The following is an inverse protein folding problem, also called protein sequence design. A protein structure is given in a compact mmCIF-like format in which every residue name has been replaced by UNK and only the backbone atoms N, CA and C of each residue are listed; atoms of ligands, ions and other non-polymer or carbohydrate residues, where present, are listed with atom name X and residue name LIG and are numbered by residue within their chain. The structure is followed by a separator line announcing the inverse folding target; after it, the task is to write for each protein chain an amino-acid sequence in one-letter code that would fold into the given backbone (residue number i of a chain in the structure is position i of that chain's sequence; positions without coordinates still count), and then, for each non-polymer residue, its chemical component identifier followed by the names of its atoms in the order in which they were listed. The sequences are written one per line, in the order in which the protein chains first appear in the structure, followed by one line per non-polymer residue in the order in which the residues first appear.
data_IF_262935116404
#
_entry.id   IF_262935116404
#
_cell.length_a   1.000
_cell.length_b   1.000
_cell.length_c   1.000
_cell.angle_alpha   90.00
_cell.angle_beta   90.00
_cell.angle_gamma   90.00
#
_symmetry.space_group_name_H-M   'P 1'
#
loop_
_entity.id
_entity.type
_entity.pdbx_description
1 polymer ?
#
# COMPACT_ATOMS: atom_id res chain seq x y z
N UNK A 1 61.32 -37.49 -6.29
CA UNK A 1 61.55 -38.26 -5.31
C UNK A 1 60.87 -38.81 -4.42
N UNK A 2 60.67 -40.44 -5.22
CA UNK A 2 60.79 -41.53 -4.53
C UNK A 2 60.40 -41.88 -3.01
N UNK A 3 59.36 -42.59 -2.42
CA UNK A 3 59.71 -43.88 -2.63
C UNK A 3 58.05 -44.10 -1.77
N UNK A 4 57.77 -45.53 -2.77
CA UNK A 4 56.78 -46.62 -2.48
C UNK A 4 57.39 -47.22 -1.06
N UNK A 5 56.21 -47.99 -0.05
CA UNK A 5 56.48 -49.09 0.51
C UNK A 5 55.33 -49.84 0.41
N UNK A 6 54.79 -50.53 -0.44
CA UNK A 6 54.05 -51.94 -0.20
C UNK A 6 54.05 -52.35 1.13
N UNK A 7 53.09 -53.53 2.18
CA UNK A 7 52.94 -54.64 2.40
C UNK A 7 51.37 -54.82 3.04
N UNK A 8 50.80 -55.25 2.23
CA UNK A 8 50.67 -57.31 2.26
C UNK A 8 50.78 -57.78 3.51
N UNK A 9 48.73 -58.25 3.36
CA UNK A 9 48.90 -59.72 4.17
C UNK A 9 47.96 -60.17 5.10
N UNK A 10 46.91 -60.36 5.09
CA UNK A 10 46.34 -61.96 5.60
C UNK A 10 45.22 -62.03 6.86
N UNK A 11 44.53 -62.23 6.72
CA UNK A 11 43.35 -63.38 6.75
C UNK A 11 42.70 -64.18 8.34
N UNK A 12 41.80 -64.09 8.08
CA UNK A 12 40.96 -65.04 8.89
C UNK A 12 39.80 -64.69 9.99
N UNK A 13 38.79 -64.72 9.59
CA UNK A 13 37.56 -65.62 10.14
C UNK A 13 37.31 -66.08 11.86
N UNK A 14 35.84 -64.96 12.45
CA UNK A 14 35.03 -65.60 13.22
C UNK A 14 33.82 -65.28 13.34
N UNK A 15 32.67 -66.12 12.64
CA UNK A 15 31.56 -65.74 13.08
C UNK A 15 30.81 -65.32 14.77
N UNK A 16 30.66 -64.22 14.75
CA UNK A 16 29.93 -63.90 16.18
C UNK A 16 28.23 -63.19 16.05
N UNK A 17 27.59 -63.44 16.18
CA UNK A 17 26.00 -62.95 16.04
C UNK A 17 26.10 -62.27 17.58
N UNK A 18 25.80 -61.26 17.31
CA UNK A 18 25.33 -60.94 18.82
C UNK A 18 24.27 -59.40 18.44
N UNK A 19 22.78 -59.65 18.07
CA UNK A 19 22.23 -58.36 17.85
C UNK A 19 22.31 -57.88 19.56
N UNK A 20 22.85 -56.55 19.16
CA UNK A 20 21.99 -55.18 20.23
C UNK A 20 21.45 -54.81 19.61
N UNK A 21 20.07 -54.25 20.07
CA UNK A 21 19.47 -52.93 19.92
C UNK A 21 20.15 -51.68 20.61
N UNK A 22 20.40 -51.33 19.55
CA UNK A 22 21.02 -49.31 20.41
C UNK A 22 19.90 -48.97 19.45
N UNK A 23 19.18 -48.22 20.57
CA UNK A 23 17.82 -46.97 20.06
C UNK A 23 19.51 -45.82 19.94
N UNK A 24 18.90 -45.73 18.58
CA UNK A 24 20.02 -44.40 17.75
C UNK A 24 19.09 -43.18 17.98
N UNK A 25 18.94 -42.53 18.93
CA UNK A 25 18.54 -41.25 18.47
C UNK A 25 18.72 -40.54 17.54
N UNK A 26 18.36 -40.32 15.75
CA UNK A 26 18.64 -39.86 15.24
C UNK A 26 17.77 -38.68 14.85
N UNK A 27 18.73 -37.73 14.65
CA UNK A 27 18.30 -36.21 14.93
C UNK A 27 17.02 -36.58 14.24
N UNK A 28 16.02 -36.13 14.34
CA UNK A 28 14.68 -35.64 13.68
C UNK A 28 15.13 -34.21 12.49
N UNK A 29 15.50 -34.73 11.49
CA UNK A 29 15.08 -33.69 10.04
C UNK A 29 13.55 -33.59 10.30
N UNK A 30 12.99 -32.54 9.92
CA UNK A 30 11.76 -32.50 10.08
C UNK A 30 10.99 -33.07 8.96
N UNK A 31 10.53 -34.18 9.53
CA UNK A 31 9.73 -34.94 8.25
C UNK A 31 8.86 -34.09 7.67
N UNK A 32 8.55 -33.89 6.49
CA UNK A 32 7.21 -33.02 5.85
C UNK A 32 6.04 -34.43 5.84
N UNK A 33 6.20 -34.43 7.20
CA UNK A 33 4.84 -35.65 7.45
C UNK A 33 3.26 -35.00 7.74
N UNK A 34 3.34 -33.51 7.56
CA UNK A 34 2.11 -32.96 7.90
C UNK A 34 1.19 -31.62 6.92
N UNK A 35 2.04 -32.45 5.63
CA UNK A 35 0.90 -32.00 4.42
C UNK A 35 -0.22 -32.77 4.33
N UNK A 36 -1.40 -32.72 5.06
CA UNK A 36 -2.62 -33.06 4.52
C UNK A 36 -2.89 -33.16 3.16
N UNK A 37 -2.75 -34.63 2.61
CA UNK A 37 -2.65 -34.76 1.12
C UNK A 37 -4.01 -34.61 1.39
N UNK A 38 -4.83 -33.42 0.41
CA UNK A 38 -5.80 -33.35 0.34
C UNK A 38 -6.41 -34.25 -1.18
N UNK A 39 -7.05 -35.40 -0.51
CA UNK A 39 -7.26 -35.97 -1.78
C UNK A 39 -8.87 -35.31 -2.08
N UNK A 40 -8.46 -34.74 -3.32
CA UNK A 40 -9.30 -33.90 -4.27
C UNK A 40 -8.52 -32.95 -5.12
N UNK A 41 -8.67 -32.93 -6.60
CA UNK A 41 -8.26 -31.47 -7.33
C UNK A 41 -8.09 -30.54 -6.48
N UNK A 42 -7.05 -29.84 -6.00
CA UNK A 42 -7.01 -28.35 -5.34
C UNK A 42 -7.84 -27.37 -6.50
N UNK A 43 -8.40 -26.44 -6.13
CA UNK A 43 -9.87 -25.52 -6.97
C UNK A 43 -8.94 -24.30 -6.74
N UNK A 44 -7.62 -23.54 -7.33
CA UNK A 44 -6.97 -22.68 -7.23
C UNK A 44 -7.90 -21.65 -8.01
N UNK A 45 -7.67 -20.90 -7.79
CA UNK A 45 -8.43 -19.10 -8.46
C UNK A 45 -7.55 -18.33 -8.19
N UNK A 46 -7.35 -16.97 -9.51
CA UNK A 46 -6.57 -15.63 -9.33
C UNK A 46 -7.42 -14.55 -9.50
N UNK A 47 -7.20 -13.40 -8.84
CA UNK A 47 -8.11 -12.00 -9.53
C UNK A 47 -6.74 -10.98 -9.55
N UNK A 48 -7.05 -10.08 -10.55
CA UNK A 48 -5.73 -9.17 -11.01
C UNK A 48 -6.10 -8.27 -10.67
N UNK A 49 -5.26 -7.63 -9.14
CA UNK A 49 -5.93 -6.20 -8.46
C UNK A 49 -5.67 -5.04 -9.45
N UNK A 50 -4.34 -5.01 -10.71
CA UNK A 50 -4.87 -3.85 -11.36
C UNK A 50 -5.95 -3.87 -11.97
N UNK A 51 -6.86 -5.03 -12.24
CA UNK A 51 -7.95 -4.92 -13.48
C UNK A 51 -8.92 -4.19 -12.02
N UNK A 52 -9.17 -4.85 -11.44
CA UNK A 52 -9.81 -4.09 -10.45
C UNK A 52 -9.52 -2.78 -9.94
N UNK A 53 -8.59 -2.11 -9.37
CA UNK A 53 -8.20 -0.82 -9.68
C UNK A 53 -8.89 0.42 -10.54
N UNK A 54 -8.78 -0.77 -12.00
CA UNK A 54 -9.36 -0.10 -13.05
C UNK A 54 -10.87 0.01 -13.17
N UNK A 55 -11.17 -1.00 -13.20
CA UNK A 55 -12.61 -1.21 -13.47
C UNK A 55 -13.19 -1.05 -12.38
N UNK A 56 -13.35 -1.02 -10.73
CA UNK A 56 -14.22 -1.51 -9.86
C UNK A 56 -14.59 -0.05 -9.68
N UNK A 57 -15.92 0.49 -9.48
CA UNK A 57 -16.18 1.96 -9.32
C UNK A 57 -16.31 2.36 -8.00
N UNK A 58 -15.90 1.99 -6.98
CA UNK A 58 -15.25 2.05 -5.74
C UNK A 58 -13.99 2.71 -5.79
N UNK A 59 -12.79 1.44 -6.57
CA UNK A 59 -11.70 2.36 -6.73
C UNK A 59 -11.52 3.66 -7.95
N UNK A 60 -12.72 3.94 -8.65
CA UNK A 60 -12.53 5.05 -9.63
C UNK A 60 -13.30 6.28 -8.97
N UNK A 61 -14.35 6.21 -8.55
CA UNK A 61 -14.63 7.20 -7.50
C UNK A 61 -13.98 7.25 -6.66
N UNK A 62 -12.75 6.81 -5.86
CA UNK A 62 -12.07 7.28 -4.77
C UNK A 62 -11.04 7.46 -5.50
N UNK A 63 -10.22 7.00 -6.60
CA UNK A 63 -9.16 7.69 -7.20
C UNK A 63 -9.41 9.35 -7.65
N UNK A 64 -10.62 9.51 -8.41
CA UNK A 64 -11.15 10.91 -8.13
C UNK A 64 -11.42 11.68 -7.16
N UNK A 65 -11.77 10.85 -5.83
CA UNK A 65 -11.22 11.64 -4.66
C UNK A 65 -10.22 12.32 -4.30
N UNK A 66 -9.20 11.40 -4.36
CA UNK A 66 -7.61 11.00 -4.38
C UNK A 66 -7.28 12.18 -4.89
N UNK A 67 -7.23 12.32 -6.06
CA UNK A 67 -6.60 13.78 -7.42
C UNK A 67 -7.16 15.00 -7.42
N UNK A 68 -8.37 14.66 -6.64
CA UNK A 68 -9.11 16.04 -6.49
C UNK A 68 -8.72 16.55 -5.11
N UNK A 69 -8.42 15.54 -4.01
CA UNK A 69 -7.55 16.23 -2.53
C UNK A 69 -6.41 16.60 -2.75
N UNK A 70 -5.31 15.81 -3.58
CA UNK A 70 -3.85 16.17 -3.72
C UNK A 70 -3.98 17.45 -4.59
N UNK A 71 -4.74 17.90 -5.68
CA UNK A 71 -4.49 19.12 -6.79
C UNK A 71 -4.73 20.18 -4.95
N UNK A 72 -6.03 19.88 -4.57
CA UNK A 72 -6.62 20.87 -3.70
C UNK A 72 -5.22 21.22 -2.52
N UNK A 73 -4.17 19.96 -2.09
CA UNK A 73 -3.45 20.63 -1.31
C UNK A 73 -2.09 21.49 -2.01
N UNK A 74 -2.38 21.04 -2.95
CA UNK A 74 -0.87 21.32 -3.87
C UNK A 74 -0.94 23.13 -4.39
N UNK A 75 -2.46 23.37 -4.18
CA UNK A 75 -2.61 24.68 -4.94
C UNK A 75 -2.81 25.29 -3.13
N UNK A 76 -2.85 24.54 -2.12
CA UNK A 76 -3.14 25.37 -0.90
C UNK A 76 -1.55 25.21 -0.30
N UNK A 77 -1.02 24.89 -0.59
CA UNK A 77 0.66 25.51 -0.36
C UNK A 77 1.18 26.14 -1.66
N UNK A 78 0.84 26.15 -2.29
CA UNK A 78 1.34 27.11 -3.60
C UNK A 78 0.97 28.28 -3.14
N UNK A 79 -0.02 28.57 -2.51
CA UNK A 79 -0.90 29.78 -2.40
C UNK A 79 -0.20 30.02 -0.79
N UNK A 80 -0.13 29.40 0.62
CA UNK A 80 1.06 29.39 1.17
C UNK A 80 2.36 30.12 1.09
N UNK A 81 2.98 29.32 0.27
CA UNK A 81 3.99 30.29 -0.32
C UNK A 81 4.41 31.39 -0.97
N UNK A 82 3.41 31.32 -1.68
CA UNK A 82 3.46 32.53 -2.15
C UNK A 82 3.42 34.00 -1.67
N UNK A 83 2.19 33.81 -0.65
CA UNK A 83 2.12 34.54 0.53
C UNK A 83 2.90 34.94 1.07
N UNK A 84 3.97 33.48 1.63
CA UNK A 84 5.31 34.28 2.48
C UNK A 84 6.04 34.74 1.64
N UNK A 85 6.45 34.54 0.27
CA UNK A 85 7.32 35.46 -0.73
C UNK A 85 7.44 36.90 -0.56
N UNK A 86 5.20 37.40 -0.91
CA UNK A 86 5.33 38.44 -1.20
C UNK A 86 5.32 39.13 0.06
N UNK A 87 5.59 38.50 1.45
CA UNK A 87 5.27 39.15 2.76
C UNK A 87 6.88 39.62 2.65
N UNK A 88 7.95 38.23 2.63
CA UNK A 88 9.71 38.39 2.51
C UNK A 88 10.07 39.60 1.73
N UNK A 89 9.29 39.60 0.42
CA UNK A 89 9.90 40.90 -0.10
C UNK A 89 9.24 41.89 0.14
N UNK A 90 7.98 42.19 0.65
CA UNK A 90 7.43 43.86 1.22
C UNK A 90 8.20 44.16 2.54
N UNK A 91 9.10 42.97 3.22
CA UNK A 91 9.86 43.49 4.47
C UNK A 91 10.79 44.01 4.13
N UNK A 92 11.43 43.07 3.46
CA UNK A 92 12.88 43.45 2.34
C UNK A 92 13.13 45.26 2.03
N UNK A 93 12.16 45.49 1.18
CA UNK A 93 11.89 46.42 0.82
C UNK A 93 11.41 47.80 1.56
N UNK A 94 10.88 47.50 2.97
CA UNK A 94 10.67 47.94 4.07
C UNK A 94 11.84 48.79 4.86
N UNK A 95 13.26 47.53 4.47
CA UNK A 95 14.39 47.75 5.09
C UNK A 95 15.39 48.46 4.29
N UNK A 96 15.21 48.16 3.15
CA UNK A 96 15.98 49.16 2.43
C UNK A 96 15.53 50.86 2.16
N UNK A 97 14.40 50.89 2.23
CA UNK A 97 13.72 52.36 2.14
C UNK A 97 13.37 52.66 3.67
N UNK A 98 14.24 52.31 4.34
CA UNK A 98 14.00 53.01 5.86
C UNK A 98 12.36 53.36 5.89
N UNK A 99 10.94 52.45 5.53
CA UNK A 99 9.99 52.06 5.56
C UNK A 99 9.25 51.53 7.11
N UNK A 100 9.96 51.50 7.57
CA UNK A 100 9.46 51.20 9.14
C UNK A 100 9.32 52.62 9.64
N UNK A 101 7.90 52.28 10.85
CA UNK A 101 7.91 53.57 11.70
C UNK A 101 8.77 53.41 13.15
N UNK A 102 9.02 51.86 13.55
CA UNK A 102 9.71 51.95 14.75
C UNK A 102 10.24 50.68 14.53
N UNK A 103 11.47 50.18 15.33
CA UNK A 103 11.96 49.02 15.33
C UNK A 103 11.53 47.93 15.76
N UNK A 104 10.12 48.19 16.71
CA UNK A 104 8.98 47.72 17.31
C UNK A 104 8.26 46.79 16.04
N UNK A 105 8.10 47.51 14.95
CA UNK A 105 7.28 47.21 13.74
C UNK A 105 7.52 46.06 13.10
N UNK A 106 9.43 46.66 12.79
CA UNK A 106 10.09 45.75 12.28
C UNK A 106 10.22 43.94 12.99
N UNK A 107 10.50 43.75 14.22
CA UNK A 107 10.64 42.78 15.00
C UNK A 107 9.61 42.23 14.93
N UNK A 108 8.00 42.93 14.69
CA UNK A 108 6.91 42.03 14.74
C UNK A 108 6.53 41.57 13.50
N UNK A 109 7.03 42.20 12.18
CA UNK A 109 6.78 41.89 10.93
C UNK A 109 7.96 40.86 10.80
N UNK A 110 9.42 40.70 10.88
CA UNK A 110 9.90 39.45 11.03
C UNK A 110 9.78 38.21 11.96
N UNK A 111 8.95 38.37 13.21
CA UNK A 111 8.45 37.44 13.60
C UNK A 111 7.10 37.02 13.19
N UNK A 112 6.41 37.81 12.51
CA UNK A 112 5.12 37.07 11.49
C UNK A 112 5.48 36.59 10.28
N UNK A 113 6.34 36.74 9.40
CA UNK A 113 7.52 35.89 8.99
C UNK A 113 7.54 34.64 9.13
N UNK A 114 8.45 34.65 10.28
CA UNK A 114 8.65 33.21 11.06
C UNK A 114 7.52 32.75 10.95
N UNK A 115 6.43 32.91 11.53
CA UNK A 115 5.40 32.42 11.95
C UNK A 115 4.68 31.52 10.83
N UNK A 116 4.38 32.21 9.51
CA UNK A 116 4.32 32.23 8.56
C UNK A 116 4.90 30.94 7.73
N UNK A 117 6.25 30.72 7.94
CA UNK A 117 6.78 29.50 7.67
C UNK A 117 6.64 28.42 8.67
N UNK A 118 6.95 28.61 9.30
CA UNK A 118 5.87 27.45 10.41
C UNK A 118 4.55 26.84 9.81
N UNK A 119 4.31 27.72 9.85
CA UNK A 119 2.58 27.10 9.74
C UNK A 119 2.72 26.97 8.42
N UNK A 120 3.39 27.18 7.37
CA UNK A 120 3.57 26.62 5.84
C UNK A 120 4.43 24.58 5.83
N UNK A 121 5.13 24.81 6.90
CA UNK A 121 5.98 23.82 7.14
C UNK A 121 4.90 22.19 7.95
N UNK A 122 4.05 23.28 8.68
CA UNK A 122 3.25 22.29 9.90
C UNK A 122 2.01 21.80 8.94
N UNK A 123 1.75 22.89 7.62
CA UNK A 123 0.86 22.90 6.98
C UNK A 123 0.79 21.31 5.85
N UNK A 124 2.15 21.36 5.62
CA UNK A 124 2.68 20.68 4.57
C UNK A 124 2.72 18.94 5.20
N UNK A 125 3.09 18.89 6.43
CA UNK A 125 3.43 17.23 6.96
C UNK A 125 1.74 17.42 7.27
N UNK A 126 1.27 18.06 8.14
CA UNK A 126 -0.59 17.46 8.19
C UNK A 126 -1.05 17.16 7.30
N UNK A 127 -1.02 17.83 6.01
CA UNK A 127 -1.85 17.82 4.83
C UNK A 127 -1.01 16.53 3.86
N UNK A 128 0.22 16.51 4.40
CA UNK A 128 0.48 14.86 3.85
C UNK A 128 0.19 13.29 4.50
N UNK A 129 0.07 13.57 5.98
CA UNK A 129 -0.31 12.92 6.73
C UNK A 129 -1.63 12.53 6.29
N UNK A 130 -2.34 13.17 6.25
CA UNK A 130 -4.20 12.77 6.09
C UNK A 130 -4.27 12.90 4.45
N UNK A 131 -3.06 12.53 3.66
CA UNK A 131 -3.16 11.98 2.49
C UNK A 131 -2.93 10.40 2.53
N UNK A 132 -1.83 10.27 3.07
CA UNK A 132 -1.50 8.73 3.65
C UNK A 132 -3.22 8.28 4.38
N UNK A 133 -3.37 8.56 5.30
CA UNK A 133 -4.26 7.90 6.09
C UNK A 133 -5.55 7.78 5.21
N UNK A 134 -6.04 8.65 4.48
CA UNK A 134 -6.80 8.46 3.14
C UNK A 134 -6.47 7.39 2.25
N UNK A 135 -5.00 7.24 1.86
CA UNK A 135 -4.93 5.96 0.87
C UNK A 135 -5.14 4.89 1.85
N UNK A 136 -4.60 4.57 3.82
CA UNK A 136 -4.54 3.46 3.98
C UNK A 136 -6.02 3.11 4.05
N UNK A 137 -6.82 4.01 4.72
CA UNK A 137 -8.46 3.78 4.37
C UNK A 137 -8.58 3.31 3.17
N UNK A 138 -8.91 3.67 2.27
CA UNK A 138 -9.25 3.24 1.01
C UNK A 138 -8.53 1.96 1.16
N UNK A 139 -7.26 1.70 1.28
CA UNK A 139 -6.47 0.03 0.72
C UNK A 139 -7.31 -0.84 2.06
N UNK A 140 -7.71 -0.71 3.20
CA UNK A 140 -8.48 -1.32 4.14
C UNK A 140 -10.33 -1.42 3.31
N UNK A 141 -10.80 -0.38 2.84
CA UNK A 141 -11.41 -0.60 2.50
C UNK A 141 -11.70 -1.62 1.23
N UNK A 142 -11.07 -1.14 0.11
CA UNK A 142 -10.70 -2.08 -0.92
C UNK A 142 -11.02 -3.68 -0.18
N UNK A 143 -9.93 -3.90 0.49
CA UNK A 143 -9.57 -5.67 1.24
C UNK A 143 -10.67 -6.14 1.97
N UNK A 144 -10.86 -5.06 2.42
CA UNK A 144 -12.66 -5.64 3.40
C UNK A 144 -13.75 -6.17 2.30
N UNK A 145 -13.63 -4.92 0.92
CA UNK A 145 -15.04 -5.05 0.16
C UNK A 145 -14.52 -6.40 -0.02
N UNK A 146 -13.37 -6.32 -0.96
CA UNK A 146 -13.32 -7.88 -2.03
C UNK A 146 -12.79 -9.21 -1.06
N UNK A 147 -12.76 -9.12 0.24
CA UNK A 147 -12.59 -10.54 1.36
C UNK A 147 -14.10 -11.00 1.19
N UNK A 148 -14.68 -9.96 2.01
CA UNK A 148 -16.35 -10.31 2.10
C UNK A 148 -16.78 -10.20 0.71
N UNK A 149 -16.90 -9.90 -0.36
CA UNK A 149 -17.38 -10.93 -1.38
C UNK A 149 -16.83 -12.11 -2.00
N UNK A 150 -15.63 -11.92 -1.69
CA UNK A 150 -14.93 -13.48 -1.81
C UNK A 150 -15.42 -14.17 -1.17
N UNK A 151 -15.83 -14.39 0.16
CA UNK A 151 -16.41 -15.40 1.08
C UNK A 151 -17.60 -15.41 0.50
N UNK A 152 -18.53 -15.10 0.02
CA UNK A 152 -19.58 -15.21 -0.47
C UNK A 152 -19.68 -15.66 -1.63
N UNK A 153 -18.85 -15.51 -2.30
CA UNK A 153 -18.72 -16.31 -4.17
C UNK A 153 -17.84 -17.71 -3.97
N UNK A 154 -17.23 -17.82 -2.69
CA UNK A 154 -16.77 -19.41 -2.73
C UNK A 154 -17.73 -19.93 -2.16
N UNK A 155 -18.60 -19.73 -1.70
CA UNK A 155 -19.67 -20.82 -0.71
C UNK A 155 -20.62 -21.70 -2.56
N UNK A 156 -20.54 -21.01 -3.34
CA UNK A 156 -21.12 -22.17 -4.49
C UNK A 156 -19.93 -22.71 -5.46
N UNK A 157 -18.53 -21.84 -5.19
CA UNK A 157 -17.42 -22.24 -6.07
C UNK A 157 -16.68 -23.22 -5.53
N UNK A 158 -16.28 -23.56 -4.15
CA UNK A 158 -16.10 -24.18 -3.89
C UNK A 158 -14.16 -24.30 -4.09
N UNK A 159 -13.67 -22.91 -4.10
CA UNK A 159 -12.14 -23.10 -4.26
C UNK A 159 -11.30 -23.17 -3.16
N UNK A 160 -10.21 -23.77 -3.15
CA UNK A 160 -9.67 -24.02 -2.01
C UNK A 160 -8.47 -22.76 -2.09
N UNK A 161 -8.39 -22.11 -3.18
CA UNK A 161 -7.49 -20.94 -2.48
C UNK A 161 -7.92 -19.73 -3.89
N UNK A 162 -7.57 -18.77 -3.27
CA UNK A 162 -7.89 -17.54 -4.48
C UNK A 162 -6.47 -16.58 -4.25
N UNK A 163 -6.38 -16.51 -4.90
CA UNK A 163 -4.79 -15.57 -5.39
C UNK A 163 -4.97 -13.94 -5.46
N UNK A 164 -4.24 -13.22 -5.23
CA UNK A 164 -4.16 -12.07 -5.89
C UNK A 164 -2.66 -12.16 -7.07
N UNK A 165 -2.91 -11.18 -8.28
CA UNK A 165 -2.03 -11.04 -8.88
C UNK A 165 -2.14 -9.37 -9.39
N UNK A 166 -0.50 -9.15 -8.71
CA UNK A 166 -0.16 -7.77 -8.78
C UNK A 166 1.52 -7.73 -8.96
N UNK A 167 1.55 -7.32 -10.01
CA UNK A 167 3.31 -7.19 -10.38
C UNK A 167 3.84 -8.48 -10.50
N UNK A 168 4.60 -8.94 -10.28
CA UNK A 168 5.20 -9.51 -10.91
C UNK A 168 5.08 -11.11 -9.55
N UNK A 169 4.40 -11.09 -8.43
CA UNK A 169 3.93 -11.97 -7.53
C UNK A 169 3.45 -13.82 -7.97
N UNK A 170 3.05 -13.70 -9.49
CA UNK A 170 2.58 -14.50 -10.35
C UNK A 170 2.89 -13.89 -11.76
N UNK A 171 4.24 -14.82 -11.91
CA UNK A 171 4.74 -14.97 -13.22
C UNK A 171 3.97 -15.69 -14.61
N UNK A 172 3.14 -16.50 -14.09
CA UNK A 172 2.29 -17.21 -15.57
C UNK A 172 0.96 -17.87 -14.52
N UNK A 173 -0.21 -17.74 -15.08
CA UNK A 173 -0.84 -18.53 -14.77
C UNK A 173 -2.10 -19.06 -16.23
N UNK A 174 -3.13 -19.72 -16.14
CA UNK A 174 -3.12 -20.16 -17.13
C UNK A 174 -4.77 -18.93 -16.88
N UNK A 175 -5.41 -18.50 -18.06
CA UNK A 175 -6.52 -17.50 -17.93
C UNK A 175 -7.78 -19.06 -17.57
N UNK A 176 -7.88 -20.36 -17.23
CA UNK A 176 -9.28 -20.77 -16.94
C UNK A 176 -8.98 -20.95 -15.38
N UNK A 177 -8.14 -20.09 -14.69
CA UNK A 177 -7.85 -19.54 -12.96
C UNK A 177 -8.23 -18.43 -13.15
N UNK A 178 -8.48 -17.29 -13.69
CA UNK A 178 -8.97 -15.80 -13.63
C UNK A 178 -10.27 -15.78 -13.18
N UNK A 179 -10.74 -15.23 -12.45
CA UNK A 179 -12.04 -15.03 -12.06
C UNK A 179 -12.48 -13.54 -11.60
N UNK A 180 -11.14 -12.87 -12.60
CA UNK A 180 -11.20 -11.03 -12.44
C UNK A 180 -12.28 -10.49 -12.72
N UNK A 181 -13.15 -10.52 -13.88
CA UNK A 181 -14.19 -10.32 -14.84
C UNK A 181 -15.39 -10.69 -13.69
N UNK A 182 -15.53 -12.12 -13.38
CA UNK A 182 -16.74 -12.55 -12.37
C UNK A 182 -16.75 -11.42 -11.27
N UNK A 183 -15.34 -11.13 -10.63
CA UNK A 183 -15.59 -10.42 -9.39
C UNK A 183 -15.86 -9.08 -9.38
N UNK A 184 -15.50 -8.33 -10.16
CA UNK A 184 -15.64 -7.51 -10.57
C UNK A 184 -17.04 -6.79 -11.14
N UNK A 185 -17.71 -7.80 -11.97
CA UNK A 185 -18.56 -7.52 -12.47
C UNK A 185 -19.93 -7.54 -10.45
N UNK A 186 -19.28 -9.01 -9.62
CA UNK A 186 -20.25 -8.75 -8.38
C UNK A 186 -19.99 -7.36 -7.44
N UNK A 187 -18.87 -7.16 -7.59
CA UNK A 187 -18.26 -6.12 -6.53
C UNK A 187 -19.36 -4.92 -6.98
N UNK A 188 -19.37 -4.75 -8.75
CA UNK A 188 -19.92 -3.14 -8.95
C UNK A 188 -21.67 -3.94 -8.67
N UNK A 189 -21.78 -4.82 -9.01
CA UNK A 189 -23.48 -4.89 -8.11
C UNK A 189 -23.62 -5.10 -6.90
N UNK A 190 -23.05 -5.20 -6.31
CA UNK A 190 -23.18 -5.27 -4.46
C UNK A 190 -22.69 -3.32 -4.15
N UNK A 191 -21.60 -3.15 -5.03
CA UNK A 191 -21.45 -1.86 -4.73
C UNK A 191 -22.76 -0.50 -4.66
N UNK A 192 -23.07 0.03 -3.66
CA UNK A 192 -23.81 1.62 -3.17
C UNK A 192 -22.93 2.60 -2.79
N UNK A 193 -22.86 3.43 -3.94
CA UNK A 193 -22.52 5.01 -3.62
C UNK A 193 -22.57 5.07 -2.30
N UNK A 194 -21.57 5.46 -1.39
CA UNK A 194 -21.52 6.43 -0.33
C UNK A 194 -22.30 7.77 -0.24
N UNK A 195 -23.52 7.91 -0.50
CA UNK A 195 -24.56 9.23 0.09
C UNK A 195 -23.55 10.45 1.34
N UNK A 196 -22.93 9.43 1.51
CA UNK A 196 -22.04 10.27 2.62
C UNK A 196 -20.55 11.29 1.91
N UNK A 197 -19.96 10.31 1.10
CA UNK A 197 -19.18 10.70 0.07
C UNK A 197 -19.67 11.55 -0.81
N UNK A 198 -20.97 11.58 -1.71
CA UNK A 198 -21.36 12.18 -2.02
C UNK A 198 -21.54 13.80 -1.75
N UNK A 199 -21.69 14.12 -0.61
CA UNK A 199 -21.82 15.70 0.02
C UNK A 199 -20.08 15.90 0.10
N UNK A 200 -19.55 15.21 0.10
CA UNK A 200 -17.98 15.78 -0.07
C UNK A 200 -17.50 16.31 -1.18
N UNK A 201 -17.99 15.16 -2.51
CA UNK A 201 -17.80 15.46 -3.85
C UNK A 201 -18.63 17.13 -4.27
N UNK A 202 -19.91 17.18 -3.27
CA UNK A 202 -20.77 18.50 -3.55
C UNK A 202 -19.97 20.04 -3.05
N UNK A 203 -19.10 19.67 -1.77
CA UNK A 203 -18.84 20.82 -1.36
C UNK A 203 -17.26 20.95 -2.21
N UNK A 204 -16.86 19.75 -2.51
CA UNK A 204 -15.51 20.32 -3.36
C UNK A 204 -16.44 20.84 -4.51
N UNK A 205 -17.35 20.36 -5.33
CA UNK A 205 -17.89 21.64 -6.42
C UNK A 205 -18.44 22.73 -6.61
N UNK A 206 -18.56 22.74 -5.22
CA UNK A 206 -19.52 24.03 -4.64
C UNK A 206 -18.65 25.32 -4.26
N UNK A 207 -17.37 24.75 -3.75
CA UNK A 207 -15.64 25.63 -3.94
C UNK A 207 -15.14 25.91 -4.95
N UNK A 208 -15.08 24.97 -6.05
CA UNK A 208 -14.51 25.20 -6.70
C UNK A 208 -15.24 26.57 -7.62
N UNK A 209 -16.37 26.46 -8.15
CA UNK A 209 -17.74 27.43 -8.38
C UNK A 209 -17.79 28.70 -7.56
N UNK A 210 -17.32 28.77 -6.10
CA UNK A 210 -16.87 29.91 -5.43
C UNK A 210 -15.93 30.54 -5.71
N UNK A 211 -14.39 29.97 -6.35
CA UNK A 211 -13.30 30.49 -6.56
C UNK A 211 -13.76 31.44 -7.67
N UNK A 212 -13.85 30.54 -8.97
CA UNK A 212 -14.48 30.74 -10.17
C UNK A 212 -14.97 31.64 -10.62
N UNK A 213 -16.15 32.13 -9.74
CA UNK A 213 -16.84 33.65 -9.77
C UNK A 213 -16.34 34.50 -8.63
N UNK A 214 -15.00 34.62 -8.05
CA UNK A 214 -14.26 35.59 -7.44
C UNK A 214 -13.37 36.32 -8.09
N UNK A 215 -12.80 35.51 -9.73
CA UNK A 215 -11.92 35.71 -10.74
C UNK A 215 -12.32 36.77 -11.61
#
# INVERSE_FOLDING_TARGET
MKTKFLFRSMALAAVAAFTLSACNKADEKPTSENMKTVEGSMKIAYVEVDSIMEKYTFCKEYKAILDARSKKVENELAAQQQNLERAAQAFQNKLQNNGFTSRAEAENQQAALVRQQQNLESSAQRLQSELLQQTDEFNKALHDSLQHFLEVYNKDKKLSMILTKQGDNILLADKAFDITDEVIAGLNKAYKPNSSKAGEKKELKKEEKKEEVKK
#
